data_IF_276245153213
#
_entry.id   IF_276245153213
#
_cell.length_a   1.000
_cell.length_b   1.000
_cell.length_c   1.000
_cell.angle_alpha   90.00
_cell.angle_beta   90.00
_cell.angle_gamma   90.00
#
_symmetry.space_group_name_H-M   'P 1'
#
loop_
_entity.id
_entity.type
_entity.pdbx_description
1 polymer ?
#
# COMPACT_ATOMS: atom_id res chain seq x y z
N UNK A 1 13.91 -3.78 10.67
CA UNK A 1 14.87 -3.41 10.37
C UNK A 1 15.61 -3.39 9.46
N UNK A 2 16.08 -4.51 8.20
CA UNK A 2 16.31 -4.74 7.14
C UNK A 2 15.59 -3.52 6.20
N UNK A 3 14.63 -3.25 5.86
CA UNK A 3 13.86 -2.44 5.08
C UNK A 3 14.30 -1.01 5.23
N UNK A 4 14.15 -0.45 6.54
CA UNK A 4 14.69 0.59 7.51
C UNK A 4 16.05 1.05 7.10
N UNK A 5 16.90 -0.12 7.16
CA UNK A 5 18.63 0.28 6.37
C UNK A 5 18.56 0.27 4.87
N UNK A 6 17.91 -0.40 3.98
CA UNK A 6 17.88 -0.17 2.96
C UNK A 6 17.32 1.37 2.67
N UNK A 7 16.14 1.64 3.42
CA UNK A 7 16.04 3.16 2.81
C UNK A 7 16.46 4.16 3.19
N UNK A 8 17.46 4.00 4.41
CA UNK A 8 18.21 4.90 4.67
C UNK A 8 19.45 4.63 3.99
N UNK A 9 20.09 3.45 2.76
CA UNK A 9 21.13 3.60 2.04
C UNK A 9 20.33 4.12 0.08
N UNK A 10 18.92 4.35 0.37
CA UNK A 10 18.74 5.02 -0.64
C UNK A 10 18.56 5.95 -0.48
N UNK A 11 18.12 6.65 0.64
CA UNK A 11 18.56 8.31 0.75
C UNK A 11 19.60 8.81 0.25
N UNK A 12 20.53 8.33 1.01
CA UNK A 12 21.74 8.99 0.33
C UNK A 12 22.67 8.95 -0.86
N UNK A 13 21.57 7.85 -2.06
CA UNK A 13 21.74 7.71 -3.55
C UNK A 13 21.10 8.65 -3.86
N UNK A 14 19.39 8.86 -3.15
CA UNK A 14 19.04 9.76 -3.61
C UNK A 14 19.84 11.22 -3.45
N UNK A 15 19.90 11.96 -2.46
CA UNK A 15 20.64 13.02 -2.54
C UNK A 15 22.03 13.24 -3.58
N UNK A 16 22.57 12.22 -3.53
CA UNK A 16 22.99 12.19 -5.07
C UNK A 16 23.03 12.25 -6.44
N UNK A 17 21.74 11.37 -6.70
CA UNK A 17 21.09 11.68 -7.70
C UNK A 17 20.48 12.74 -7.74
N UNK A 18 19.75 13.71 -6.83
CA UNK A 18 19.07 14.68 -6.67
C UNK A 18 19.18 15.70 -7.56
N UNK A 19 20.98 16.27 -7.48
CA UNK A 19 21.49 16.93 -8.11
C UNK A 19 21.39 16.62 -9.87
N UNK A 20 21.34 15.94 -10.14
CA UNK A 20 21.36 15.29 -11.61
C UNK A 20 19.88 15.52 -12.24
N UNK A 21 19.32 15.27 -11.16
CA UNK A 21 17.46 15.27 -11.53
C UNK A 21 16.96 16.25 -11.29
N UNK A 22 17.53 17.38 -10.56
CA UNK A 22 17.13 18.66 -10.79
C UNK A 22 17.51 19.19 -11.69
N UNK A 23 18.40 18.91 -12.74
CA UNK A 23 19.27 19.70 -13.74
C UNK A 23 17.93 19.45 -15.03
N UNK A 24 17.68 17.94 -14.64
CA UNK A 24 17.38 17.38 -15.84
C UNK A 24 15.81 17.75 -15.88
N UNK A 25 15.22 17.75 -14.75
CA UNK A 25 13.95 18.52 -15.06
C UNK A 25 13.53 19.73 -15.08
N UNK A 26 14.54 20.93 -14.81
CA UNK A 26 14.63 22.41 -14.86
C UNK A 26 14.70 22.04 -16.68
N UNK A 27 15.43 20.94 -17.14
CA UNK A 27 15.58 21.31 -19.00
C UNK A 27 13.97 20.73 -19.63
N UNK A 28 13.34 19.70 -18.60
CA UNK A 28 12.17 19.11 -18.90
C UNK A 28 10.92 20.57 -19.04
N UNK A 29 11.19 21.53 -17.80
CA UNK A 29 10.17 22.63 -17.83
C UNK A 29 10.31 23.66 -19.21
N UNK A 30 11.31 23.32 -20.13
CA UNK A 30 10.93 24.52 -21.11
C UNK A 30 10.17 23.32 -22.20
N UNK A 31 9.76 22.51 -22.26
CA UNK A 31 8.62 21.53 -23.06
C UNK A 31 7.20 22.48 -22.75
N UNK A 32 6.52 21.59 -23.72
CA UNK A 32 4.88 22.30 -23.88
C UNK A 32 4.75 21.53 -22.91
N UNK A 33 3.23 22.64 -21.82
CA UNK A 33 2.58 22.39 -20.85
C UNK A 33 2.44 21.13 -20.36
N UNK A 34 1.74 20.14 -21.79
CA UNK A 34 1.13 18.59 -21.36
C UNK A 34 2.91 17.90 -21.26
N UNK A 35 3.64 17.60 -21.80
CA UNK A 35 4.45 16.91 -21.97
C UNK A 35 5.49 17.41 -20.72
N UNK A 36 5.99 18.65 -19.92
CA UNK A 36 6.50 19.47 -19.00
C UNK A 36 5.53 18.28 -17.97
N UNK A 37 4.43 18.54 -17.85
CA UNK A 37 3.81 18.18 -16.36
C UNK A 37 3.57 15.67 -16.70
N UNK A 38 3.95 15.12 -17.43
CA UNK A 38 3.91 14.56 -17.84
C UNK A 38 5.32 13.75 -17.68
N UNK A 39 6.31 14.43 -17.90
CA UNK A 39 7.65 14.16 -17.68
C UNK A 39 7.72 14.63 -16.21
N UNK A 40 8.13 16.29 -15.75
CA UNK A 40 9.05 16.86 -14.92
C UNK A 40 7.78 17.24 -14.04
N UNK A 41 6.74 16.99 -14.26
CA UNK A 41 5.26 16.97 -12.82
C UNK A 41 5.83 16.13 -11.39
N UNK A 42 5.33 16.95 -11.03
CA UNK A 42 5.44 15.91 -8.94
C UNK A 42 5.00 14.52 -9.65
N UNK A 43 3.80 14.29 -10.52
CA UNK A 43 3.69 12.92 -10.24
C UNK A 43 4.58 12.61 -12.25
N UNK A 44 5.48 12.98 -12.55
CA UNK A 44 6.23 12.52 -13.95
C UNK A 44 7.33 11.86 -13.94
N UNK A 45 7.05 10.90 -15.05
CA UNK A 45 7.66 9.69 -15.17
C UNK A 45 9.19 10.23 -14.36
N UNK A 46 10.08 11.26 -14.83
CA UNK A 46 11.13 11.10 -14.58
C UNK A 46 11.16 11.46 -13.31
N UNK A 47 10.59 12.70 -12.65
CA UNK A 47 10.69 12.71 -11.20
C UNK A 47 9.90 11.50 -10.30
N UNK A 48 9.63 10.66 -10.83
CA UNK A 48 9.26 9.78 -10.04
C UNK A 48 9.87 8.07 -9.94
N UNK A 49 11.07 8.28 -11.20
CA UNK A 49 11.37 7.24 -11.77
C UNK A 49 12.91 6.64 -10.05
N UNK A 50 13.34 7.65 -10.15
CA UNK A 50 14.38 7.79 -8.90
C UNK A 50 13.53 6.62 -7.75
N UNK A 51 12.75 6.97 -7.73
CA UNK A 51 12.05 6.72 -6.07
C UNK A 51 11.26 5.11 -6.38
N UNK A 52 10.92 5.02 -7.66
CA UNK A 52 10.93 3.45 -8.09
C UNK A 52 12.02 2.83 -7.83
N UNK A 53 13.46 3.39 -8.11
CA UNK A 53 14.10 2.20 -8.65
C UNK A 53 15.27 2.10 -7.38
N UNK A 54 15.03 3.41 -6.68
CA UNK A 54 16.01 3.60 -4.95
C UNK A 54 14.96 2.49 -3.84
N UNK A 55 13.96 3.26 -3.87
CA UNK A 55 12.90 2.69 -3.03
C UNK A 55 11.83 1.15 -3.18
N UNK A 56 11.60 1.18 -4.27
CA UNK A 56 10.58 0.22 -4.59
C UNK A 56 11.67 -1.47 -4.85
N UNK A 57 12.29 -1.06 -5.47
CA UNK A 57 13.16 -2.21 -6.35
C UNK A 57 13.85 -3.14 -4.85
N UNK A 58 14.55 -2.35 -4.39
CA UNK A 58 15.73 -2.77 -2.90
C UNK A 58 14.41 -3.67 -2.11
N UNK A 59 13.41 -3.00 -2.14
CA UNK A 59 12.27 -3.19 -0.67
C UNK A 59 11.87 -4.73 -1.18
N UNK A 60 11.37 -4.53 -2.53
CA UNK A 60 10.67 -5.84 -3.10
C UNK A 60 11.55 -7.07 -3.32
N UNK A 61 12.90 -6.44 -3.53
CA UNK A 61 14.37 -7.76 -3.37
C UNK A 61 14.12 -8.58 -2.14
N UNK A 62 14.44 -7.35 -1.26
CA UNK A 62 14.42 -8.37 0.08
C UNK A 62 13.39 -9.03 0.81
N UNK A 63 12.11 -8.32 0.46
CA UNK A 63 11.01 -8.89 1.00
C UNK A 63 11.03 -10.45 0.08
N UNK A 64 11.29 -10.35 -0.86
CA UNK A 64 11.20 -11.82 -2.15
C UNK A 64 12.03 -12.55 -1.63
N UNK A 65 13.49 -11.96 -0.96
CA UNK A 65 14.82 -12.88 -0.56
C UNK A 65 14.04 -13.77 0.70
N UNK A 66 14.08 -12.78 1.67
CA UNK A 66 13.23 -13.18 3.10
C UNK A 66 12.08 -14.17 2.94
N UNK A 67 11.71 -13.79 1.67
CA UNK A 67 10.28 -14.96 1.81
C UNK A 67 10.33 -16.38 1.26
N UNK A 68 11.33 -16.72 0.63
CA UNK A 68 11.75 -17.20 -0.58
C UNK A 68 12.89 -18.36 0.58
N UNK A 69 13.34 -17.40 1.32
CA UNK A 69 14.54 -17.79 2.88
C UNK A 69 13.23 -18.92 3.60
N UNK A 70 12.36 -18.15 3.87
CA UNK A 70 11.51 -19.23 5.03
C UNK A 70 10.62 -19.91 4.31
N UNK A 71 10.30 -19.51 3.27
CA UNK A 71 9.34 -21.08 2.12
C UNK A 71 10.48 -22.29 2.12
N UNK A 72 11.52 -22.38 2.06
CA UNK A 72 12.16 -22.79 1.77
C UNK A 72 13.51 -23.80 2.93
N UNK A 73 13.00 -23.02 4.18
CA UNK A 73 13.13 -23.47 4.92
C UNK A 73 12.38 -24.81 6.16
N UNK A 74 11.12 -24.17 5.42
CA UNK A 74 9.70 -25.11 6.20
C UNK A 74 9.24 -23.95 7.26
N UNK A 75 9.83 -22.79 7.59
CA UNK A 75 9.64 -22.18 8.30
C UNK A 75 7.90 -21.41 8.41
N UNK A 76 8.00 -21.35 7.23
CA UNK A 76 6.53 -20.88 6.78
C UNK A 76 5.43 -21.74 6.92
N UNK A 77 5.82 -23.03 6.47
CA UNK A 77 4.60 -24.10 7.03
C UNK A 77 4.07 -23.89 8.64
N UNK A 78 5.67 -24.24 9.37
CA UNK A 78 5.26 -24.11 10.74
C UNK A 78 4.94 -23.18 11.12
N UNK A 79 4.94 -22.06 10.79
CA UNK A 79 4.02 -21.07 11.19
C UNK A 79 3.10 -20.53 10.68
N UNK A 80 3.05 -21.36 9.44
CA UNK A 80 0.80 -21.52 8.67
C UNK A 80 0.13 -22.41 9.70
N UNK A 81 0.93 -23.37 9.97
CA UNK A 81 0.33 -24.82 11.25
C UNK A 81 -0.47 -23.25 12.43
N UNK A 82 0.42 -23.34 12.63
CA UNK A 82 0.34 -22.43 14.62
C UNK A 82 -0.82 -21.66 13.98
N UNK A 83 -0.31 -20.69 13.57
CA UNK A 83 -1.10 -19.41 13.23
C UNK A 83 -2.95 -20.05 12.58
N UNK A 84 -3.01 -21.16 11.30
CA UNK A 84 -4.25 -21.11 11.10
C UNK A 84 -5.31 -21.07 12.16
N UNK A 85 -5.13 -21.71 12.93
CA UNK A 85 -6.58 -21.73 14.25
C UNK A 85 -6.83 -20.42 14.45
N UNK A 86 -5.88 -19.52 14.25
CA UNK A 86 -6.14 -18.11 14.14
C UNK A 86 -7.02 -16.88 13.30
N UNK A 87 -6.19 -17.73 12.21
CA UNK A 87 -6.52 -17.17 11.25
C UNK A 87 -7.83 -17.55 10.14
N UNK A 88 -8.49 -18.98 10.36
CA UNK A 88 -9.21 -19.62 9.64
C UNK A 88 -10.75 -18.96 10.35
N UNK A 89 -11.22 -18.32 11.58
CA UNK A 89 -12.23 -17.32 11.85
C UNK A 89 -12.38 -16.38 10.51
N UNK A 90 -11.43 -16.13 9.93
CA UNK A 90 -11.24 -14.57 9.06
C UNK A 90 -11.15 -15.24 7.57
N UNK A 91 -11.23 -16.62 7.65
CA UNK A 91 -11.07 -17.26 6.28
C UNK A 91 -9.63 -16.97 5.24
N UNK A 92 -8.74 -16.73 5.83
CA UNK A 92 -7.09 -17.06 5.82
C UNK A 92 -6.88 -18.64 6.22
N UNK A 93 -5.70 -18.82 5.38
CA UNK A 93 -5.05 -20.17 5.83
C UNK A 93 -3.81 -19.71 6.44
N UNK A 94 -3.29 -20.25 7.17
CA UNK A 94 -1.73 -19.98 7.10
C UNK A 94 -0.74 -19.29 6.49
N UNK A 95 -0.50 -20.11 5.03
CA UNK A 95 0.01 -19.53 4.45
C UNK A 95 -0.42 -18.59 3.53
N UNK A 96 -1.89 -17.77 3.17
CA UNK A 96 -2.14 -16.81 3.07
C UNK A 96 -1.82 -15.31 4.12
N UNK A 97 -1.27 -15.67 5.05
CA UNK A 97 -0.85 -14.59 5.93
C UNK A 97 0.83 -14.38 5.46
N UNK A 98 1.34 -15.06 4.85
CA UNK A 98 2.91 -14.99 3.95
C UNK A 98 2.34 -13.72 2.76
N UNK A 99 1.34 -14.20 2.16
CA UNK A 99 0.87 -13.18 0.91
C UNK A 99 0.63 -12.16 1.51
N UNK A 100 -0.11 -11.94 2.62
CA UNK A 100 -0.76 -10.63 3.02
C UNK A 100 0.71 -9.73 3.61
N UNK A 101 1.62 -10.16 4.30
CA UNK A 101 2.76 -9.52 4.42
C UNK A 101 3.79 -9.34 3.53
N UNK A 102 3.42 -9.90 2.73
CA UNK A 102 3.89 -9.80 1.38
C UNK A 102 3.59 -8.36 0.62
N UNK A 103 2.74 -8.02 0.96
CA UNK A 103 1.63 -6.74 0.68
C UNK A 103 2.51 -5.59 0.89
N UNK A 104 2.82 -5.75 2.11
CA UNK A 104 3.97 -4.30 2.91
C UNK A 104 5.05 -4.16 2.55
N UNK A 105 5.44 -5.17 1.28
CA UNK A 105 6.70 -4.93 0.90
C UNK A 105 6.02 -4.58 -1.07
N UNK A 106 4.99 -4.97 -1.60
CA UNK A 106 4.38 -4.36 -2.87
C UNK A 106 3.50 -5.10 -2.80
N UNK A 107 2.04 -4.51 -2.56
CA UNK A 107 0.59 -5.62 -3.32
C UNK A 107 0.61 -5.76 -4.29
N UNK A 108 1.07 -5.32 -5.76
CA UNK A 108 1.03 -6.48 -7.06
C UNK A 108 1.82 -7.49 -7.28
N UNK A 109 3.40 -8.00 -6.63
CA UNK A 109 3.62 -9.49 -6.61
C UNK A 109 3.26 -9.96 -5.52
N UNK A 110 2.25 -9.47 -4.35
CA UNK A 110 1.82 -10.27 -3.53
C UNK A 110 -0.09 -10.28 -4.13
N UNK A 111 -0.55 -10.35 -4.96
CA UNK A 111 -1.58 -10.91 -5.52
C UNK A 111 -1.48 -11.24 -6.48
N UNK A 112 -0.32 -11.48 -7.25
CA UNK A 112 0.08 -12.15 -8.73
C UNK A 112 0.44 -13.56 -7.61
N UNK A 113 1.01 -13.62 -6.57
CA UNK A 113 1.71 -14.92 -6.02
C UNK A 113 -0.20 -16.00 -5.56
N UNK A 114 -1.03 -15.18 -5.31
CA UNK A 114 -2.09 -15.49 -5.15
C UNK A 114 -3.02 -16.70 -5.93
N UNK A 115 -2.21 -16.72 -7.32
CA UNK A 115 -2.34 -17.74 -8.20
C UNK A 115 -2.84 -18.91 -7.87
N UNK A 116 -1.12 -19.26 -6.57
CA UNK A 116 -0.94 -20.70 -6.05
C UNK A 116 -2.09 -20.87 -4.89
N UNK A 117 -3.06 -20.43 -4.32
CA UNK A 117 -4.21 -20.40 -3.31
C UNK A 117 -5.03 -21.61 -4.05
N UNK A 118 -5.98 -22.03 -3.25
CA UNK A 118 -7.16 -22.66 -3.26
C UNK A 118 -7.83 -21.69 -4.23
N UNK A 119 -8.72 -21.60 -5.08
CA UNK A 119 -9.66 -20.86 -5.67
C UNK A 119 -10.75 -20.26 -4.77
N UNK A 120 -10.91 -21.07 -3.55
CA UNK A 120 -11.90 -20.87 -2.40
C UNK A 120 -11.18 -19.68 -1.56
N UNK A 121 -9.76 -19.64 -1.21
CA UNK A 121 -9.12 -18.59 -0.40
C UNK A 121 -8.86 -17.08 -0.95
N UNK A 122 -8.44 -17.67 -2.76
CA UNK A 122 -7.91 -16.34 -3.60
C UNK A 122 -8.38 -14.91 -3.34
N UNK A 123 -9.73 -15.13 -3.31
CA UNK A 123 -10.77 -13.64 -3.31
C UNK A 123 -10.44 -13.07 -1.96
N UNK A 124 -10.74 -13.85 -0.75
CA UNK A 124 -10.42 -13.43 0.62
C UNK A 124 -8.84 -12.63 0.70
N UNK A 125 -7.87 -13.98 0.29
CA UNK A 125 -6.25 -13.54 0.22
C UNK A 125 -6.43 -12.25 -0.55
N UNK A 126 -6.59 -12.22 -1.33
CA UNK A 126 -6.61 -10.15 -2.55
C UNK A 126 -7.17 -9.71 -1.68
N UNK A 127 -8.29 -9.39 -1.43
CA UNK A 127 -9.11 -8.51 -0.19
C UNK A 127 -8.15 -8.13 0.55
N UNK A 128 -7.67 -9.21 1.41
CA UNK A 128 -6.91 -8.84 2.92
C UNK A 128 -5.54 -7.99 2.41
N UNK A 129 -4.62 -8.38 1.10
CA UNK A 129 -4.01 -7.74 0.44
C UNK A 129 -4.35 -6.32 0.59
N UNK A 130 -5.08 -5.94 -0.02
CA UNK A 130 -5.57 -4.46 -0.70
C UNK A 130 -6.25 -3.70 0.38
N UNK A 131 -6.99 -4.22 1.38
CA UNK A 131 -7.27 -3.80 2.82
C UNK A 131 -5.98 -3.44 3.63
N UNK A 132 -5.66 -4.72 3.96
CA UNK A 132 -4.56 -4.86 5.28
C UNK A 132 -3.13 -4.48 5.20
N UNK A 133 -2.54 -3.91 3.83
CA UNK A 133 -1.38 -4.31 3.35
C UNK A 133 -0.52 -3.00 2.91
N UNK A 134 -0.15 -1.99 4.23
CA UNK A 134 0.56 -1.03 3.89
C UNK A 134 1.78 -0.87 3.10
N UNK A 135 1.59 -0.73 1.98
CA UNK A 135 2.79 -1.42 0.91
C UNK A 135 4.49 -0.67 1.17
N UNK A 136 5.17 -0.62 0.94
CA UNK A 136 6.73 0.08 1.12
C UNK A 136 6.85 1.34 0.63
N UNK A 137 5.68 1.78 0.25
CA UNK A 137 5.81 3.50 -0.26
C UNK A 137 4.81 4.05 1.10
N UNK A 138 3.94 3.18 1.18
CA UNK A 138 2.78 3.75 2.04
C UNK A 138 3.31 4.22 3.63
N UNK A 139 3.89 3.00 3.79
CA UNK A 139 4.40 3.22 5.09
C UNK A 139 4.94 4.01 5.57
N UNK A 140 6.66 4.58 4.76
CA UNK A 140 7.58 5.39 5.42
C UNK A 140 6.61 6.90 4.92
N UNK A 141 5.80 6.48 4.22
CA UNK A 141 4.76 8.42 3.85
C UNK A 141 4.19 8.34 4.63
N UNK A 142 3.67 7.67 6.01
CA UNK A 142 2.42 7.79 6.71
C UNK A 142 3.17 7.74 7.99
N UNK A 143 5.05 7.56 8.09
CA UNK A 143 5.44 7.54 9.48
C UNK A 143 6.25 9.19 9.00
N UNK A 144 6.53 9.31 7.76
CA UNK A 144 6.80 10.97 7.32
C UNK A 144 5.57 11.61 7.61
N UNK A 145 4.65 11.97 7.64
CA UNK A 145 3.26 12.53 7.88
C UNK A 145 3.28 12.40 9.75
N UNK A 146 3.10 11.39 10.47
CA UNK A 146 3.35 11.01 11.79
C UNK A 146 4.57 12.06 12.16
N UNK A 147 5.70 11.68 12.30
CA UNK A 147 6.57 12.86 12.20
C UNK A 147 6.92 14.04 12.26
N UNK A 148 6.32 14.46 10.90
CA UNK A 148 5.85 16.23 10.60
C UNK A 148 4.96 16.97 11.49
N UNK A 149 3.96 15.97 12.20
CA UNK A 149 2.92 16.40 12.92
C UNK A 149 3.29 16.15 14.38
N UNK A 150 4.51 15.55 14.71
CA UNK A 150 4.85 15.40 15.94
C UNK A 150 4.55 14.45 16.77
N UNK A 151 3.73 13.51 16.21
CA UNK A 151 2.99 12.54 16.85
C UNK A 151 3.37 11.13 16.45
N UNK A 152 4.91 10.82 16.05
CA UNK A 152 5.26 9.67 16.24
C UNK A 152 4.72 8.13 16.53
N UNK A 153 4.17 8.51 17.89
CA UNK A 153 3.66 7.12 18.54
C UNK A 153 2.72 6.57 17.74
N UNK A 154 2.14 7.40 16.99
CA UNK A 154 0.84 6.88 15.90
C UNK A 154 1.41 6.03 15.11
N UNK A 155 2.39 5.98 14.64
CA UNK A 155 2.94 4.78 13.81
C UNK A 155 2.57 3.25 14.11
N UNK A 156 3.00 2.85 15.64
CA UNK A 156 2.49 1.69 16.17
C UNK A 156 0.79 1.29 16.32
N UNK A 157 0.30 2.41 16.56
CA UNK A 157 -1.29 2.60 16.30
C UNK A 157 -1.73 2.77 15.33
N UNK A 158 -1.30 3.16 14.19
CA UNK A 158 -1.88 3.09 13.00
C UNK A 158 -1.58 1.55 12.59
N UNK A 159 -0.68 0.59 12.68
CA UNK A 159 -0.45 -0.53 12.17
C UNK A 159 -1.30 -1.32 13.02
N UNK A 160 -1.54 -1.28 14.26
CA UNK A 160 -2.48 -2.03 15.11
C UNK A 160 -4.20 -1.65 14.84
N UNK A 161 -4.51 -0.62 14.19
CA UNK A 161 -5.79 -0.05 13.73
C UNK A 161 -5.83 -0.84 12.60
N UNK A 162 -5.29 -0.66 11.40
CA UNK A 162 -4.59 -1.18 10.45
C UNK A 162 -5.15 -2.97 10.35
N UNK A 163 -4.46 -3.57 11.12
CA UNK A 163 -4.33 -4.41 11.60
C UNK A 163 -6.23 -5.28 11.98
N UNK A 164 -6.57 -4.44 13.03
CA UNK A 164 -7.89 -5.02 13.69
C UNK A 164 -9.05 -4.68 12.44
N UNK A 165 -9.25 -3.42 12.02
CA UNK A 165 -10.22 -3.14 10.84
C UNK A 165 -10.05 -3.91 9.30
N UNK A 166 -8.76 -4.41 9.19
CA UNK A 166 -8.81 -5.94 8.27
C UNK A 166 -9.33 -6.97 8.88
N UNK A 167 -8.99 -7.15 10.39
CA UNK A 167 -9.65 -8.74 10.57
C UNK A 167 -11.58 -8.32 10.71
N UNK A 168 -11.36 -7.40 11.15
CA UNK A 168 -13.20 -7.31 11.56
C UNK A 168 -13.70 -7.17 9.31
N UNK A 169 -13.07 -6.31 8.70
CA UNK A 169 -13.46 -6.49 7.30
C UNK A 169 -13.82 -7.71 6.82
N UNK A 170 -12.19 -8.79 6.77
CA UNK A 170 -12.28 -10.25 6.63
C UNK A 170 -13.46 -10.87 6.86
N UNK A 171 -13.46 -10.53 8.44
CA UNK A 171 -15.05 -11.44 9.21
C UNK A 171 -16.17 -10.80 9.01
N UNK A 172 -16.20 -9.75 8.40
CA UNK A 172 -17.94 -9.61 7.60
C UNK A 172 -18.05 -10.15 6.29
N UNK A 173 -16.90 -10.06 5.24
CA UNK A 173 -17.19 -10.00 4.18
C UNK A 173 -16.52 -11.33 3.59
N UNK A 174 -16.40 -12.62 4.41
CA UNK A 174 -15.91 -13.83 4.35
C UNK A 174 -17.10 -14.63 4.53
N UNK A 175 -17.87 -15.03 3.35
CA UNK A 175 -18.86 -16.47 3.47
C UNK A 175 -18.86 -17.58 4.58
N UNK A 176 -19.37 -17.87 5.19
CA UNK A 176 -19.24 -18.77 6.50
C UNK A 176 -18.99 -20.13 5.54
N UNK A 177 -19.05 -20.28 4.48
CA UNK A 177 -18.57 -21.93 3.63
C UNK A 177 -17.30 -21.87 3.46
N UNK A 178 -16.78 -21.05 3.18
CA UNK A 178 -15.47 -20.54 2.48
C UNK A 178 -14.40 -20.84 3.97
N UNK A 179 -15.32 -20.56 5.35
CA UNK A 179 -14.48 -20.13 6.35
C UNK A 179 -14.61 -22.37 7.11
N UNK A 180 -15.23 -22.42 6.59
CA UNK A 180 -15.75 -23.98 7.04
C UNK A 180 -14.49 -25.21 5.56
N UNK A 181 -14.54 -24.85 4.86
CA UNK A 181 -13.80 -25.91 3.55
C UNK A 181 -12.16 -25.44 3.56
N UNK A 182 -11.49 -24.52 4.94
CA UNK A 182 -10.70 -23.84 5.52
C UNK A 182 -9.90 -25.10 6.57
N UNK A 183 -11.28 -25.54 7.37
CA UNK A 183 -10.95 -26.04 8.60
C UNK A 183 -10.38 -27.45 7.93
N UNK A 184 -10.57 -28.16 6.80
CA UNK A 184 -10.19 -29.39 6.45
C UNK A 184 -8.54 -29.90 5.11
N UNK A 185 -8.37 -28.42 5.06
CA UNK A 185 -7.25 -28.54 4.65
C UNK A 185 -5.77 -28.77 5.56
N UNK A 186 -5.70 -29.01 7.00
CA UNK A 186 -4.98 -29.41 8.11
C UNK A 186 -4.30 -30.46 7.50
N UNK A 187 -4.42 -31.27 6.54
CA UNK A 187 -3.00 -32.54 6.22
C UNK A 187 -2.08 -32.49 5.88
N UNK A 188 -1.12 -31.21 5.69
CA UNK A 188 0.18 -31.08 5.36
C UNK A 188 1.15 -31.79 6.50
N UNK A 189 1.66 -33.01 6.00
CA UNK A 189 2.92 -33.28 6.57
C UNK A 189 3.39 -31.92 7.28
N UNK A 190 3.90 -32.13 9.10
CA UNK A 190 4.80 -30.90 9.59
C UNK A 190 6.43 -31.40 8.79
N UNK A 191 6.98 -31.03 7.80
CA UNK A 191 8.03 -30.79 7.16
C UNK A 191 9.02 -30.41 8.48
N UNK A 192 10.39 -30.92 8.33
CA UNK A 192 11.37 -30.62 9.82
C UNK A 192 12.04 -29.25 8.67
N UNK A 193 12.28 -28.38 9.87
CA UNK A 193 13.20 -27.32 9.53
C UNK A 193 14.58 -27.80 8.36
N UNK A 194 14.66 -27.42 7.50
CA UNK A 194 15.77 -27.75 6.32
C UNK A 194 16.34 -26.56 6.07
N UNK A 195 18.00 -26.24 5.76
CA UNK A 195 18.54 -25.44 5.44
C UNK A 195 17.91 -25.02 3.89
N UNK A 196 17.96 -23.40 3.70
CA UNK A 196 17.36 -22.78 2.75
C UNK A 196 18.29 -22.77 1.74
N UNK A 197 16.74 -23.54 0.64
CA UNK A 197 18.11 -23.64 -0.83
C UNK A 197 18.55 -22.30 -1.90
N UNK A 198 19.54 -22.07 -1.39
CA UNK A 198 20.35 -21.14 -2.29
C UNK A 198 19.73 -20.23 -3.53
N UNK A 199 20.08 -21.57 -4.38
CA UNK A 199 19.65 -21.25 -5.26
C UNK A 199 18.07 -21.16 -6.32
N UNK A 200 17.51 -21.73 -5.02
CA UNK A 200 15.43 -21.27 -5.54
C UNK A 200 15.52 -19.96 -4.75
N UNK A 201 16.08 -19.57 -3.73
CA UNK A 201 16.39 -17.88 -3.48
C UNK A 201 16.47 -17.44 -4.90
N UNK A 202 17.62 -17.60 -5.18
CA UNK A 202 18.18 -16.51 -6.31
C UNK A 202 17.54 -16.10 -7.31
N UNK A 203 16.64 -17.56 -7.67
CA UNK A 203 15.89 -18.02 -8.81
C UNK A 203 14.73 -16.82 -8.91
N UNK A 204 14.16 -17.09 -7.25
CA UNK A 204 12.60 -16.30 -7.18
C UNK A 204 12.91 -14.92 -6.79
N UNK A 205 14.30 -13.91 -6.27
CA UNK A 205 15.00 -12.88 -7.13
C UNK A 205 14.66 -12.47 -7.92
N UNK A 206 14.90 -13.56 -9.16
CA UNK A 206 15.53 -12.65 -10.41
C UNK A 206 14.05 -12.78 -10.70
N UNK A 207 13.20 -14.07 -10.97
CA UNK A 207 11.94 -13.96 -11.39
C UNK A 207 11.61 -13.11 -10.82
N UNK A 208 11.19 -12.26 -9.19
CA UNK A 208 10.51 -11.06 -8.74
C UNK A 208 10.91 -9.92 -9.80
N UNK A 209 12.12 -9.55 -9.59
CA UNK A 209 13.11 -8.71 -10.63
C UNK A 209 12.57 -8.35 -11.91
N UNK A 210 12.42 -9.55 -12.51
CA UNK A 210 11.99 -9.53 -13.98
C UNK A 210 10.23 -9.30 -14.36
N UNK A 211 9.58 -10.11 -13.05
CA UNK A 211 8.08 -9.64 -12.84
C UNK A 211 7.71 -7.93 -12.73
N UNK A 212 8.64 -7.68 -11.81
CA UNK A 212 8.88 -6.16 -11.46
C UNK A 212 9.03 -5.43 -12.94
N UNK A 213 10.34 -5.23 -13.56
CA UNK A 213 10.30 -4.59 -14.94
C UNK A 213 9.55 -5.01 -16.02
N UNK A 214 8.93 -6.30 -16.22
CA UNK A 214 8.24 -6.64 -17.24
C UNK A 214 6.43 -5.98 -17.10
N UNK A 215 5.83 -5.89 -15.83
CA UNK A 215 4.59 -6.26 -15.37
C UNK A 215 4.53 -4.77 -14.57
N UNK A 216 5.32 -4.10 -13.76
CA UNK A 216 4.79 -2.83 -12.61
C UNK A 216 5.55 -1.66 -12.95
N UNK A 217 6.33 -2.20 -13.69
CA UNK A 217 7.13 -0.68 -14.69
C UNK A 217 5.91 0.18 -15.53
N UNK A 218 6.12 -0.88 -16.83
CA UNK A 218 5.23 -0.28 -17.34
C UNK A 218 3.99 0.23 -16.89
N UNK A 219 3.25 -0.34 -15.95
CA UNK A 219 2.09 0.28 -15.27
C UNK A 219 2.37 1.12 -14.70
N UNK A 220 3.66 1.09 -13.94
CA UNK A 220 4.03 2.56 -13.37
C UNK A 220 3.77 3.78 -14.33
N UNK A 221 4.84 3.75 -15.38
CA UNK A 221 4.65 4.69 -16.36
C UNK A 221 3.28 5.21 -17.01
N UNK A 222 2.59 4.20 -17.22
CA UNK A 222 1.08 4.70 -17.33
C UNK A 222 0.78 5.43 -16.77
N UNK A 223 0.65 5.39 -15.49
CA UNK A 223 0.01 5.73 -14.44
C UNK A 223 0.48 6.98 -13.96
N UNK A 224 1.79 7.44 -13.94
CA UNK A 224 2.73 8.65 -14.39
C UNK A 224 2.08 9.43 -15.17
N UNK A 225 1.79 9.02 -16.69
CA UNK A 225 1.19 9.83 -17.73
C UNK A 225 0.13 10.53 -17.54
N UNK A 226 -0.68 9.13 -16.67
CA UNK A 226 -1.98 9.54 -16.78
C UNK A 226 -2.22 10.54 -15.36
N UNK A 227 -1.49 10.20 -14.61
CA UNK A 227 -1.66 11.53 -13.54
C UNK A 227 -0.95 12.95 -13.68
N UNK A 228 -0.33 12.80 -14.74
CA UNK A 228 0.22 14.29 -15.33
C UNK A 228 -0.80 14.67 -16.56
N UNK A 229 -1.02 14.27 -16.85
CA UNK A 229 -2.27 14.60 -17.68
C UNK A 229 -3.83 14.79 -16.94
N UNK A 230 -3.94 14.42 -16.00
CA UNK A 230 -4.96 14.83 -15.35
C UNK A 230 -4.06 16.14 -14.43
N UNK A 231 -3.05 16.20 -13.75
CA UNK A 231 -2.73 17.14 -12.94
C UNK A 231 -2.66 18.67 -13.92
N UNK A 232 -2.36 18.28 -15.21
CA UNK A 232 -2.48 19.75 -16.41
C UNK A 232 -3.75 20.22 -16.85
N UNK A 233 -4.57 18.88 -17.08
CA UNK A 233 -5.83 19.44 -16.76
C UNK A 233 -6.52 20.07 -16.17
N UNK A 234 -6.48 20.16 -15.19
CA UNK A 234 -7.17 20.76 -13.77
C UNK A 234 -8.24 19.86 -12.96
N UNK A 235 -8.33 18.67 -13.59
CA UNK A 235 -8.81 17.78 -13.05
C UNK A 235 -8.88 17.76 -11.52
N UNK A 236 -7.63 17.20 -11.07
CA UNK A 236 -7.43 16.99 -9.50
C UNK A 236 -7.81 18.36 -8.48
N UNK A 237 -7.84 19.54 -9.34
CA UNK A 237 -8.24 20.53 -8.44
C UNK A 237 -9.80 20.18 -8.45
N UNK A 238 -10.01 20.40 -9.58
CA UNK A 238 -11.82 20.25 -9.71
C UNK A 238 -12.32 18.94 -8.59
N UNK A 239 -11.16 17.85 -8.70
CA UNK A 239 -12.08 16.82 -7.54
C UNK A 239 -11.98 17.12 -6.39
N UNK A 240 -11.01 17.74 -5.82
CA UNK A 240 -10.36 18.01 -4.33
C UNK A 240 -11.33 19.02 -3.86
N UNK A 241 -11.87 20.36 -5.09
CA UNK A 241 -13.09 20.92 -4.43
C UNK A 241 -14.38 19.75 -4.55
N UNK A 242 -14.80 19.01 -4.95
CA UNK A 242 -15.78 18.38 -5.22
C UNK A 242 -16.17 17.48 -3.82
N UNK A 243 -14.72 17.15 -3.36
CA UNK A 243 -14.50 16.05 -1.89
C UNK A 243 -14.04 16.93 -0.93
N UNK A 244 -14.12 17.94 -0.69
CA UNK A 244 -13.50 19.02 0.34
C UNK A 244 -15.24 18.94 1.24
N UNK A 245 -16.08 18.91 1.03
CA UNK A 245 -17.04 19.06 1.51
C UNK A 245 -17.38 17.60 2.16
N UNK A 246 -17.18 16.51 1.64
CA UNK A 246 -17.15 14.85 1.82
C UNK A 246 -16.17 15.03 3.31
N UNK A 247 -15.21 15.70 3.40
CA UNK A 247 -14.26 15.69 4.92
C UNK A 247 -14.99 16.42 5.87
N UNK A 248 -15.27 16.92 5.84
CA UNK A 248 -16.55 17.38 7.16
C UNK A 248 -17.25 16.13 7.70
N UNK A 249 -17.56 15.33 6.54
CA UNK A 249 -18.20 14.14 7.48
C UNK A 249 -17.40 13.02 8.57
N UNK A 250 -15.91 13.17 8.16
CA UNK A 250 -14.94 12.52 8.61
C UNK A 250 -14.03 13.77 10.06
N UNK A 251 -15.10 14.23 10.10
CA UNK A 251 -14.07 15.74 10.93
C UNK A 251 -12.83 16.16 10.56
N UNK A 252 -12.58 16.06 9.36
CA UNK A 252 -11.53 16.87 8.56
C UNK A 252 -11.60 17.73 7.81
N UNK A 253 -10.30 18.65 8.20
CA UNK A 253 -10.29 20.12 6.59
C UNK A 253 -11.07 19.67 5.03
N UNK A 254 -10.69 20.24 4.49
CA UNK A 254 -11.13 20.06 2.83
C UNK A 254 -10.21 19.77 2.24
N UNK A 255 -8.74 20.58 2.64
CA UNK A 255 -7.34 20.57 2.29
C UNK A 255 -6.91 18.84 2.38
N UNK A 256 -7.52 18.10 3.19
CA UNK A 256 -7.69 16.71 2.89
C UNK A 256 -7.67 15.72 2.03
N UNK A 257 -8.67 16.00 1.04
CA UNK A 257 -9.21 15.54 0.25
C UNK A 257 -8.24 15.34 -0.90
N UNK A 258 -7.06 16.26 -1.22
CA UNK A 258 -5.43 16.07 -1.59
C UNK A 258 -5.13 14.89 -1.74
N UNK A 259 -4.59 14.78 -0.25
CA UNK A 259 -4.07 13.53 -0.07
C UNK A 259 -4.74 12.19 -0.28
N UNK A 260 -6.17 12.20 -0.19
CA UNK A 260 -6.78 10.61 -0.25
C UNK A 260 -7.05 10.79 -2.09
N UNK A 261 -7.01 11.78 -2.85
CA UNK A 261 -6.88 11.65 -4.34
C UNK A 261 -5.41 11.13 -5.08
N UNK A 262 -4.87 12.08 -4.04
CA UNK A 262 -3.25 11.27 -4.58
C UNK A 262 -2.75 10.32 -4.03
N UNK A 263 -3.27 9.88 -2.68
CA UNK A 263 -2.71 8.47 -2.37
C UNK A 263 -3.68 7.60 -2.83
N UNK A 264 -5.02 7.53 -3.61
CA UNK A 264 -5.61 6.63 -4.50
C UNK A 264 -4.72 6.52 -6.07
N UNK A 265 -4.23 7.40 -6.41
CA UNK A 265 -3.35 7.51 -7.65
C UNK A 265 -2.10 6.14 -7.20
N UNK A 266 -1.08 6.93 -6.15
CA UNK A 266 0.03 6.14 -5.79
C UNK A 266 0.07 6.37 -4.29
N UNK A 267 0.07 5.63 -3.23
CA UNK A 267 0.04 5.87 -1.95
C UNK A 267 1.30 6.80 -1.49
N UNK A 268 2.53 6.77 -1.70
CA UNK A 268 3.35 8.13 -1.16
C UNK A 268 2.52 9.30 -1.55
N UNK A 269 1.56 9.59 -2.57
CA UNK A 269 1.07 10.54 -2.54
C UNK A 269 0.14 10.86 -1.48
N UNK A 270 -0.25 10.81 -0.53
CA UNK A 270 -0.80 10.85 0.45
C UNK A 270 0.16 11.94 1.47
N UNK A 271 1.56 11.55 1.43
CA UNK A 271 2.43 12.41 2.56
C UNK A 271 2.50 13.69 1.62
N UNK A 272 2.20 14.05 0.21
CA UNK A 272 2.89 14.71 -0.66
C UNK A 272 1.26 15.98 -0.76
N UNK A 273 0.32 15.48 -0.68
CA UNK A 273 -1.21 15.93 -0.45
C UNK A 273 -1.28 16.21 1.33
N UNK A 274 -0.93 15.40 2.35
CA UNK A 274 -0.68 16.49 3.29
C UNK A 274 0.14 17.62 3.78
N UNK A 275 1.88 16.86 3.57
CA UNK A 275 2.72 17.78 4.03
C UNK A 275 2.81 19.35 3.00
N UNK A 276 2.30 19.14 2.00
CA UNK A 276 1.53 20.10 1.00
C UNK A 276 3.46 21.16 0.77
N UNK A 277 4.35 20.61 0.33
CA UNK A 277 6.09 20.91 0.36
C UNK A 277 6.62 21.87 1.64
N UNK A 278 5.85 22.05 2.95
CA UNK A 278 6.34 22.61 3.85
C UNK A 278 6.18 21.98 4.96
N UNK A 279 7.04 21.44 6.17
CA UNK A 279 6.61 20.45 7.37
C UNK A 279 5.60 21.14 8.12
N UNK A 280 6.00 22.84 7.97
CA UNK A 280 5.12 24.06 9.16
C UNK A 280 3.51 23.93 8.69
N UNK A 281 3.22 23.51 7.46
CA UNK A 281 1.52 23.60 6.84
C UNK A 281 0.77 22.64 7.55
N UNK A 282 1.33 20.99 7.85
CA UNK A 282 0.90 20.04 8.29
C UNK A 282 0.12 19.98 10.13
N UNK A 283 0.83 20.90 10.57
CA UNK A 283 0.78 21.48 12.00
C UNK A 283 -0.72 22.46 12.00
N UNK A 284 -0.72 23.19 10.95
CA UNK A 284 -1.51 24.16 10.64
C UNK A 284 -3.17 23.74 10.29
N UNK A 285 -3.16 22.58 9.46
CA UNK A 285 -4.14 21.77 8.78
C UNK A 285 -4.87 20.81 9.68
N UNK A 286 -3.93 20.51 10.52
CA UNK A 286 -4.37 19.09 11.21
C UNK A 286 -3.92 19.06 12.86
N UNK A 287 -4.40 19.33 13.81
CA UNK A 287 -4.65 19.88 15.34
C UNK A 287 -4.23 18.76 15.74
N UNK A 288 -5.16 17.91 15.90
CA UNK A 288 -5.11 16.06 16.66
C UNK A 288 -4.54 15.54 16.06
N UNK A 289 -4.20 14.59 17.00
CA UNK A 289 -3.49 13.22 16.46
C UNK A 289 -4.61 12.25 15.72
N UNK A 290 -5.89 12.46 16.38
CA UNK A 290 -7.09 11.94 15.68
C UNK A 290 -7.20 12.16 14.13
N UNK A 291 -7.01 13.71 13.67
CA UNK A 291 -7.47 13.80 12.81
C UNK A 291 -6.35 12.90 11.81
N UNK A 292 -5.23 13.62 12.31
CA UNK A 292 -3.60 12.92 11.64
C UNK A 292 -3.97 11.37 11.29
N UNK A 293 -4.66 10.52 11.69
CA UNK A 293 -4.76 9.21 12.06
C UNK A 293 -5.49 8.97 11.14
N UNK A 294 -6.98 9.45 11.26
CA UNK A 294 -8.54 9.30 10.51
C UNK A 294 -7.54 9.76 8.35
N UNK A 295 -6.97 10.90 8.67
CA UNK A 295 -6.54 11.34 7.37
C UNK A 295 -5.48 10.13 6.65
N UNK A 296 -4.61 9.86 7.25
CA UNK A 296 -3.64 8.88 6.67
C UNK A 296 -4.34 7.51 6.70
N UNK A 297 -4.98 6.94 7.58
CA UNK A 297 -5.93 5.88 7.64
C UNK A 297 -6.77 5.71 5.74
N UNK A 298 -7.73 6.66 6.27
CA UNK A 298 -8.88 7.17 5.07
C UNK A 298 -7.67 7.13 3.68
N UNK A 299 -6.73 7.97 3.47
CA UNK A 299 -5.96 7.85 2.04
C UNK A 299 -5.09 6.93 2.49
N UNK A 300 -5.02 5.50 3.12
CA UNK A 300 -4.31 4.74 2.91
C UNK A 300 -4.94 3.70 2.15
N UNK A 301 -6.11 3.32 3.22
CA UNK A 301 -7.34 2.52 3.10
C UNK A 301 -8.67 2.44 2.10
N UNK A 302 -8.46 3.55 1.99
CA UNK A 302 -10.07 3.61 0.80
C UNK A 302 -10.24 2.91 -0.36
N UNK A 303 -9.40 3.13 -0.88
CA UNK A 303 -9.02 2.95 -2.60
C UNK A 303 -7.65 2.50 -2.61
N UNK A 304 -7.38 0.86 -2.86
CA UNK A 304 -5.98 0.71 -3.70
C UNK A 304 -5.42 1.67 -4.56
N UNK A 305 -4.21 1.66 -4.69
CA UNK A 305 -3.27 2.12 -5.91
C UNK A 305 -3.67 1.57 -7.09
N UNK A 306 -3.42 2.92 -7.81
CA UNK A 306 -4.13 2.27 -9.48
C UNK A 306 -3.27 1.32 -10.07
N UNK A 307 -2.36 0.74 -9.93
CA UNK A 307 -1.35 -0.40 -10.06
C UNK A 307 -2.02 -1.59 -9.59
N UNK A 308 -2.52 -1.73 -8.18
CA UNK A 308 -2.92 -2.47 -7.53
C UNK A 308 -4.75 -3.14 -7.84
N UNK A 309 -5.10 -2.13 -8.40
CA UNK A 309 -6.87 -2.49 -8.74
C UNK A 309 -6.55 -2.75 -10.53
N UNK A 310 -5.45 -2.28 -10.86
CA UNK A 310 -5.64 -3.17 -12.23
C UNK A 310 -4.90 -4.56 -12.82
N UNK A 311 -4.16 -4.78 -11.14
CA UNK A 311 -3.73 -6.06 -11.65
C UNK A 311 -4.45 -6.97 -10.89
N UNK A 312 -5.51 -6.66 -10.18
CA UNK A 312 -6.87 -7.08 -9.52
C UNK A 312 -7.76 -7.18 -10.99
N UNK A 313 -7.99 -6.54 -11.63
CA UNK A 313 -8.71 -6.61 -12.98
C UNK A 313 -8.11 -7.33 -13.72
N UNK A 314 -7.01 -7.72 -14.13
CA UNK A 314 -6.30 -8.35 -14.73
C UNK A 314 -6.00 -9.54 -14.29
N UNK A 315 -6.08 -10.27 -12.92
CA UNK A 315 -5.76 -11.52 -12.58
C UNK A 315 -7.17 -12.07 -12.04
N UNK A 316 -7.97 -11.05 -11.63
CA UNK A 316 -9.35 -11.89 -11.29
C UNK A 316 -10.63 -11.28 -11.66
N UNK A 317 -10.58 -10.49 -12.40
CA UNK A 317 -11.47 -9.92 -13.80
C UNK A 317 -11.94 -8.62 -13.23
N UNK A 318 -12.11 -7.84 -14.05
CA UNK A 318 -12.79 -6.38 -13.80
C UNK A 318 -13.91 -6.42 -13.06
N UNK A 319 -14.62 -7.36 -13.36
CA UNK A 319 -15.86 -7.08 -12.58
C UNK A 319 -15.83 -7.51 -10.88
N UNK A 320 -14.90 -8.44 -10.61
CA UNK A 320 -14.55 -8.87 -9.23
C UNK A 320 -13.66 -7.62 -8.70
N UNK A 321 -12.75 -7.27 -9.57
CA UNK A 321 -12.43 -5.81 -8.92
C UNK A 321 -13.18 -4.96 -8.54
N UNK A 322 -14.33 -4.97 -9.35
CA UNK A 322 -14.97 -3.30 -8.78
C UNK A 322 -15.98 -3.64 -8.30
N UNK A 323 -16.50 -5.31 -8.12
CA UNK A 323 -17.02 -5.13 -6.61
C UNK A 323 -16.10 -5.09 -5.33
N UNK A 324 -14.91 -5.55 -5.52
CA UNK A 324 -13.80 -5.67 -4.18
C UNK A 324 -13.68 -4.03 -3.82
N UNK A 325 -13.52 -3.03 -4.98
CA UNK A 325 -12.96 -2.18 -4.73
C UNK A 325 -13.97 -1.15 -3.73
N UNK A 326 -15.55 -1.25 -4.44
CA UNK A 326 -16.50 -0.73 -3.30
C UNK A 326 -16.83 -1.10 -2.53
N UNK A 327 -16.73 -2.40 -2.46
CA UNK A 327 -16.92 -3.02 -0.63
C UNK A 327 -15.63 -2.50 0.07
N UNK A 328 -14.82 -2.43 -0.20
CA UNK A 328 -13.24 -1.74 0.73
C UNK A 328 -13.67 -0.75 0.94
N UNK A 329 -14.18 0.22 -0.07
CA UNK A 329 -14.16 1.52 0.32
C UNK A 329 -15.54 2.07 0.66
N UNK A 330 -16.28 1.04 0.85
CA UNK A 330 -17.68 1.53 2.05
C UNK A 330 -17.22 0.86 3.30
N UNK A 331 -16.37 -0.08 3.73
CA UNK A 331 -15.49 -0.43 4.95
C UNK A 331 -14.74 0.40 6.00
N UNK A 332 -13.79 0.98 4.84
CA UNK A 332 -12.71 1.90 5.16
C UNK A 332 -13.10 3.33 5.47
N UNK A 333 -14.72 3.74 4.71
CA UNK A 333 -15.18 4.54 4.91
C UNK A 333 -16.08 4.82 6.73
N UNK A 334 -16.94 3.33 6.63
CA UNK A 334 -17.06 3.32 8.10
C UNK A 334 -16.20 3.49 9.16
N UNK A 335 -14.78 2.36 8.97
CA UNK A 335 -13.99 2.51 9.79
C UNK A 335 -13.12 3.95 9.90
N UNK A 336 -13.61 4.67 9.30
CA UNK A 336 -12.71 6.07 9.33
C UNK A 336 -13.30 7.16 10.27
N UNK A 337 -14.36 6.66 9.97
CA UNK A 337 -16.11 7.65 10.59
C UNK A 337 -16.18 7.09 12.20
N UNK A 338 -15.91 5.79 12.01
CA UNK A 338 -15.48 5.31 13.58
C UNK A 338 -13.97 5.75 14.25
N UNK A 339 -13.06 5.82 13.57
CA UNK A 339 -12.24 6.50 13.85
C UNK A 339 -12.37 8.00 14.55
N UNK A 340 -12.56 9.07 13.95
CA UNK A 340 -12.61 10.58 13.80
C UNK A 340 -13.63 10.62 14.53
N UNK A 341 -14.76 10.07 14.73
CA UNK A 341 -15.58 10.08 16.34
C UNK A 341 -15.46 9.40 17.21
N UNK A 342 -14.83 8.31 17.40
CA UNK A 342 -14.46 7.58 18.71
C UNK A 342 -13.58 8.05 19.63
N UNK A 343 -12.02 8.72 18.38
CA UNK A 343 -11.28 9.73 18.81
C UNK A 343 -11.45 11.16 19.77
N UNK A 344 -12.84 11.60 18.94
CA UNK A 344 -13.25 13.02 19.15
C UNK A 344 -13.87 12.81 20.86
N UNK A 345 -14.89 11.39 20.84
CA UNK A 345 -14.85 11.55 22.49
C UNK A 345 -14.33 11.43 23.01
N UNK A 346 -12.77 10.43 23.07
CA UNK A 346 -11.93 9.86 23.84
C UNK A 346 -10.98 11.44 24.32
N UNK A 347 -10.58 12.45 23.40
CA UNK A 347 -10.36 13.44 23.58
C UNK A 347 -11.09 14.32 24.32
N UNK A 348 -12.30 14.42 24.67
CA UNK A 348 -13.19 15.01 25.27
C UNK A 348 -13.30 14.49 26.84
N UNK A 349 -13.10 12.94 26.97
CA UNK A 349 -12.87 13.00 28.49
C UNK A 349 -10.92 13.19 28.58
#
# INVERSE_FOLDING_TARGET
MAVIQANAIADRFYDAISVILSAALSSINVLPGPLASILGGDYGVVAMFPFLLLYALPTILIFTALISIYKSSGLIDQLSFRLHRWLNPFGLGGQDLVRVVMGFGCNVPAIVSTRSCSNCSRGTCVSAISFGSACSYQLPATLAVFAAAGFTWLGPCYLAVLAFTTMIYLRLTTPLSLRLAQKEVLLTTLDHLRSPDWRGVVRDVIHSLRDFMMVAFPIFVGICILAGLLQWSGVLGSLTSILGPVMAVFNLPAETALAIVLGSVRKDGLAIGLLNGEMDSLKVVLDTPVQVLTSVYLAGVLLPCLVTVLTIGREMGFMFGLKMIGRQAFFAAIFALCIAWFGLLLSLI
#
